data_IF_433188034823
#
_entry.id   IF_433188034823
#
_cell.length_a   1.000
_cell.length_b   1.000
_cell.length_c   1.000
_cell.angle_alpha   90.00
_cell.angle_beta   90.00
_cell.angle_gamma   90.00
#
_symmetry.space_group_name_H-M   'P 1'
#
loop_
_entity.id
_entity.type
_entity.pdbx_description
1 polymer ?
#
# COMPACT_ATOMS: atom_id res chain seq x y z
N UNK A 1 1.72 9.23 -1.18
CA UNK A 1 1.97 8.18 -2.25
C UNK A 1 3.13 9.46 -3.13
N UNK A 2 2.50 10.34 -3.93
CA UNK A 2 3.58 11.44 -4.61
C UNK A 2 4.75 12.08 -3.52
N UNK A 3 4.32 12.47 -2.55
CA UNK A 3 5.50 13.09 -1.53
C UNK A 3 6.23 11.97 -1.41
N UNK A 4 6.25 10.72 -0.80
CA UNK A 4 7.56 9.54 -0.35
C UNK A 4 8.04 9.21 -1.70
N UNK A 5 7.50 9.33 -2.84
CA UNK A 5 8.14 8.86 -4.05
C UNK A 5 9.15 10.47 -4.43
N UNK A 6 8.57 11.43 -4.52
CA UNK A 6 9.70 12.62 -4.47
C UNK A 6 10.75 12.44 -3.70
N UNK A 7 10.32 12.07 -2.35
CA UNK A 7 11.53 11.80 -1.13
C UNK A 7 12.63 10.68 -2.01
N UNK A 8 12.07 10.05 -2.32
CA UNK A 8 13.01 8.68 -2.78
C UNK A 8 14.23 9.10 -3.92
N UNK A 9 12.93 10.00 -4.73
CA UNK A 9 14.43 10.42 -5.65
C UNK A 9 15.54 10.82 -5.70
N UNK A 10 15.31 11.60 -4.31
CA UNK A 10 16.66 11.77 -4.08
C UNK A 10 17.68 11.46 -3.53
N UNK A 11 17.20 9.98 -3.34
CA UNK A 11 18.26 8.87 -2.65
C UNK A 11 18.47 7.84 -3.64
N UNK A 12 19.99 7.87 -3.74
CA UNK A 12 21.01 6.84 -4.59
C UNK A 12 20.86 5.88 -3.82
N UNK A 13 19.73 4.93 -4.51
CA UNK A 13 19.77 3.26 -4.63
C UNK A 13 20.55 2.53 -5.01
N UNK A 14 21.32 1.91 -4.93
CA UNK A 14 22.34 0.74 -5.23
C UNK A 14 21.39 -0.21 -6.32
N UNK A 15 21.92 -0.51 -7.11
CA UNK A 15 21.83 -1.49 -8.48
C UNK A 15 21.66 -2.97 -7.81
N UNK A 16 20.76 -3.66 -8.42
CA UNK A 16 20.86 -5.39 -8.09
C UNK A 16 20.36 -5.84 -6.55
N UNK A 17 19.20 -5.28 -6.22
CA UNK A 17 18.27 -5.39 -5.66
C UNK A 17 18.21 -4.24 -3.87
N UNK A 18 17.19 -4.64 -3.42
CA UNK A 18 16.91 -3.25 -2.53
C UNK A 18 17.95 -3.90 -1.31
N UNK A 19 18.99 -3.32 -0.63
CA UNK A 19 20.37 -3.28 0.38
C UNK A 19 19.77 -2.63 1.55
N UNK A 20 20.12 -2.93 2.51
CA UNK A 20 20.62 -1.45 3.37
C UNK A 20 19.96 -0.37 3.82
N UNK A 21 20.55 0.26 2.40
CA UNK A 21 19.91 1.82 2.16
C UNK A 21 18.80 1.83 1.90
N UNK A 22 18.78 1.06 0.62
CA UNK A 22 17.09 1.12 0.23
C UNK A 22 16.23 0.96 1.18
N UNK A 23 16.52 0.08 2.66
CA UNK A 23 15.28 -0.10 3.67
C UNK A 23 15.16 0.75 4.51
N UNK A 24 16.81 1.58 4.61
CA UNK A 24 16.68 2.76 5.45
C UNK A 24 16.02 4.14 4.86
N UNK A 25 16.33 4.06 3.52
CA UNK A 25 15.71 5.36 2.86
C UNK A 25 13.86 5.31 2.75
N UNK A 26 13.46 3.81 3.03
CA UNK A 26 11.94 3.84 2.86
C UNK A 26 11.34 3.89 4.39
N UNK A 27 12.32 3.55 5.52
CA UNK A 27 11.93 3.76 6.50
C UNK A 27 11.56 4.77 7.19
N UNK A 28 12.58 5.81 6.66
CA UNK A 28 12.92 7.29 6.99
C UNK A 28 11.48 8.10 6.52
N UNK A 29 11.82 8.02 4.67
CA UNK A 29 10.52 8.33 3.69
C UNK A 29 9.25 7.73 4.35
N UNK A 30 8.94 6.46 4.42
CA UNK A 30 7.40 6.55 5.26
C UNK A 30 6.98 7.39 6.65
N UNK A 31 8.44 6.68 7.45
CA UNK A 31 7.96 8.04 8.88
C UNK A 31 7.23 9.82 8.24
N UNK A 32 8.48 10.06 7.91
CA UNK A 32 8.45 11.35 7.39
C UNK A 32 6.87 11.82 7.21
N UNK A 33 6.84 11.01 5.92
CA UNK A 33 5.23 11.08 5.06
C UNK A 33 3.86 10.95 6.79
N UNK A 34 4.31 9.81 7.44
CA UNK A 34 2.96 9.80 7.85
C UNK A 34 3.11 10.44 9.32
N UNK A 35 4.44 11.43 9.68
CA UNK A 35 4.32 12.68 11.02
C UNK A 35 3.78 13.84 10.02
N UNK A 36 3.85 13.78 8.59
CA UNK A 36 3.41 15.28 7.72
C UNK A 36 1.85 15.07 7.68
N UNK A 37 1.80 14.06 7.46
CA UNK A 37 -0.04 13.56 7.46
C UNK A 37 -0.29 13.44 8.96
N UNK A 38 0.27 12.91 9.98
CA UNK A 38 -0.76 13.26 10.84
C UNK A 38 -0.98 14.87 11.44
N UNK A 39 0.59 15.55 11.61
CA UNK A 39 0.90 16.44 11.69
C UNK A 39 -0.45 17.83 10.78
N UNK A 40 -0.46 17.56 10.02
CA UNK A 40 -1.44 18.60 8.93
C UNK A 40 -2.13 18.48 8.28
N UNK A 41 -2.72 16.82 7.65
CA UNK A 41 -3.93 16.27 7.21
C UNK A 41 -5.22 16.11 8.37
N UNK A 42 -4.91 15.64 9.47
CA UNK A 42 -5.65 15.79 10.77
C UNK A 42 -6.33 14.19 11.39
N UNK A 43 -5.19 12.82 10.78
CA UNK A 43 -5.74 11.44 11.74
C UNK A 43 -5.59 11.62 12.84
N UNK A 44 -6.50 10.96 13.56
CA UNK A 44 -6.22 11.29 14.64
C UNK A 44 -6.57 9.95 15.66
N UNK A 45 -7.18 9.29 14.73
CA UNK A 45 -7.71 7.90 15.34
C UNK A 45 -7.37 6.64 15.03
N UNK A 46 -6.43 5.87 16.10
CA UNK A 46 -5.83 4.70 15.72
C UNK A 46 -7.07 3.83 15.62
N UNK A 47 -7.42 3.73 14.31
CA UNK A 47 -8.43 2.66 14.21
C UNK A 47 -8.03 1.14 13.72
N UNK A 48 -7.75 0.17 15.13
CA UNK A 48 -7.39 -0.99 14.97
C UNK A 48 -8.72 -2.19 14.87
N UNK A 49 -9.40 -0.87 13.81
CA UNK A 49 -10.80 -1.85 13.40
C UNK A 49 -10.42 -2.94 12.55
N UNK A 50 -10.85 -4.32 12.00
CA UNK A 50 -10.65 -5.38 11.12
C UNK A 50 -11.12 -4.40 9.82
N UNK A 51 -10.49 -4.04 9.02
CA UNK A 51 -10.98 -3.41 7.47
C UNK A 51 -11.42 -4.26 6.54
N UNK A 52 -12.24 -3.73 6.05
CA UNK A 52 -13.18 -4.77 5.01
C UNK A 52 -12.81 -4.09 3.88
N UNK A 53 -11.76 -3.64 3.81
CA UNK A 53 -10.95 -3.13 2.41
C UNK A 53 -10.64 -3.92 1.14
N UNK A 54 -11.07 -4.34 -0.32
CA UNK A 54 -10.71 -4.79 -1.52
C UNK A 54 -10.34 -3.83 -2.73
N UNK A 55 -9.19 -4.52 -2.80
CA UNK A 55 -8.28 -3.92 -4.14
C UNK A 55 -8.50 -4.63 -5.18
N UNK A 56 -8.49 -4.41 -6.49
CA UNK A 56 -8.69 -4.89 -7.45
C UNK A 56 -8.08 -4.63 -8.97
N UNK A 57 -7.26 -4.93 -9.93
CA UNK A 57 -6.67 -4.62 -10.95
C UNK A 57 -7.06 -5.16 -11.85
N UNK A 58 -6.85 -4.70 -13.63
CA UNK A 58 -7.71 -5.37 -14.59
C UNK A 58 -6.54 -4.42 -15.89
N UNK A 59 -5.81 -5.09 -16.62
CA UNK A 59 -5.41 -4.85 -17.56
C UNK A 59 -6.30 -5.46 -19.15
N UNK A 60 -6.42 -5.02 -19.93
CA UNK A 60 -7.04 -5.53 -21.45
C UNK A 60 -6.02 -6.05 -22.19
N UNK A 61 -6.54 -6.65 -23.37
CA UNK A 61 -5.18 -6.97 -24.53
C UNK A 61 -4.72 -5.50 -25.07
N UNK A 62 -5.36 -4.10 -25.06
CA UNK A 62 -5.01 -2.90 -25.48
C UNK A 62 -4.20 -2.45 -24.70
N UNK A 63 -4.07 -3.01 -23.31
CA UNK A 63 -2.98 -2.35 -22.24
C UNK A 63 -3.96 -1.03 -21.79
N UNK A 64 -5.12 -1.06 -21.23
CA UNK A 64 -5.92 -0.48 -20.78
C UNK A 64 -5.88 -0.96 -19.61
N UNK A 65 -5.76 -0.01 -18.15
CA UNK A 65 -5.22 -0.27 -16.64
C UNK A 65 -6.64 0.48 -16.16
N UNK A 66 -6.90 -0.48 -15.01
CA UNK A 66 -7.96 -0.10 -13.90
C UNK A 66 -7.58 -0.22 -12.78
N UNK A 67 -6.96 0.19 -11.44
CA UNK A 67 -6.63 -0.14 -10.15
C UNK A 67 -7.79 0.85 -9.35
N UNK A 68 -8.74 -0.50 -8.59
CA UNK A 68 -9.89 0.43 -7.78
C UNK A 68 -9.75 -0.35 -7.18
N UNK A 69 -9.68 1.01 -5.69
CA UNK A 69 -9.73 0.03 -4.28
C UNK A 69 -11.06 0.85 -3.33
N UNK A 70 -11.75 0.22 -2.86
CA UNK A 70 -13.34 -0.17 -2.23
C UNK A 70 -12.87 -0.56 -1.03
N UNK A 71 -13.79 -0.17 -0.17
CA UNK A 71 -14.12 -0.65 1.50
C UNK A 71 -15.28 0.28 1.88
N UNK A 72 -16.15 -0.73 2.83
CA UNK A 72 -16.93 -0.63 3.88
C UNK A 72 -16.40 0.26 5.16
N UNK A 73 -14.80 -0.20 5.29
CA UNK A 73 -14.29 1.21 6.17
C UNK A 73 -14.48 -0.19 7.62
N UNK A 74 -15.76 -0.51 8.33
CA UNK A 74 -15.72 -1.34 9.42
C UNK A 74 -16.06 -2.61 9.11
N UNK A 75 -15.90 -3.58 9.58
CA UNK A 75 -16.60 -4.81 9.10
C UNK A 75 -18.02 -4.75 9.14
N UNK A 76 -18.51 -5.03 7.93
CA UNK A 76 -20.36 -4.89 7.70
C UNK A 76 -20.48 -3.28 7.63
N UNK A 77 -19.37 -2.13 7.12
CA UNK A 77 -19.14 -0.83 7.36
C UNK A 77 -20.91 0.26 8.32
N UNK A 78 -21.60 0.61 7.51
CA UNK A 78 -22.65 1.10 8.31
C UNK A 78 -23.72 0.20 9.05
N UNK A 79 -23.57 -1.13 8.58
CA UNK A 79 -24.85 -2.29 8.60
C UNK A 79 -26.02 -1.53 8.47
N UNK A 80 -26.42 -0.61 7.56
CA UNK A 80 -27.34 -0.77 6.33
C UNK A 80 -27.41 -1.02 5.05
N UNK A 81 -28.39 -1.86 4.51
CA UNK A 81 -28.04 -2.25 3.37
C UNK A 81 -29.32 -1.28 2.59
N UNK A 82 -29.18 -0.92 1.64
CA UNK A 82 -30.30 -0.12 0.87
C UNK A 82 -31.21 -1.23 0.73
N UNK A 83 -33.06 -0.72 0.63
CA UNK A 83 -33.76 -1.66 0.54
C UNK A 83 -34.14 -1.83 -0.85
N UNK A 84 -33.51 -0.67 -2.30
CA UNK A 84 -33.86 -0.69 -3.24
C UNK A 84 -32.90 -1.30 -4.33
N UNK A 85 -31.68 -1.57 -4.20
CA UNK A 85 -30.27 -2.08 -4.55
C UNK A 85 -29.74 -3.19 -3.86
N UNK A 86 -29.50 -3.54 -2.37
CA UNK A 86 -29.26 -4.44 -1.94
C UNK A 86 -27.95 -4.32 -1.26
N UNK A 87 -27.49 -3.12 -1.87
CA UNK A 87 -25.97 -2.70 -1.12
C UNK A 87 -26.06 -2.57 0.24
N UNK A 88 -25.02 -3.05 0.79
CA UNK A 88 -24.55 -2.73 2.08
C UNK A 88 -23.77 -1.20 1.86
N UNK A 89 -24.20 -0.30 2.70
CA UNK A 89 -23.62 1.11 2.99
C UNK A 89 -22.16 0.94 4.04
N UNK A 90 -21.11 1.62 2.97
CA UNK A 90 -19.71 1.98 4.08
C UNK A 90 -20.36 3.12 5.27
N UNK A 91 -19.24 2.99 6.11
CA UNK A 91 -19.24 4.19 6.73
C UNK A 91 -18.20 4.87 7.46
N UNK A 92 -17.50 5.07 5.90
CA UNK A 92 -16.42 6.19 5.36
C UNK A 92 -16.32 7.81 6.13
N UNK A 93 -17.79 8.11 6.61
CA UNK A 93 -17.99 9.10 7.49
C UNK A 93 -16.79 8.88 8.81
N UNK A 94 -16.62 7.85 9.20
CA UNK A 94 -15.89 7.81 10.66
C UNK A 94 -13.96 8.21 10.26
N UNK A 95 -13.91 8.37 8.62
CA UNK A 95 -12.31 8.75 8.35
C UNK A 95 -12.21 10.68 8.84
N UNK A 96 -13.11 11.13 9.04
CA UNK A 96 -13.48 12.31 9.35
C UNK A 96 -12.82 12.56 10.96
N UNK A 97 -12.35 13.62 11.62
CA UNK A 97 -11.96 14.60 12.67
C UNK A 97 -13.08 14.93 12.65
N UNK A 98 -14.19 14.39 14.35
CA UNK A 98 -15.47 14.97 14.73
C UNK A 98 -14.93 15.89 15.15
N UNK A 99 -13.71 16.87 15.72
CA UNK A 99 -13.56 18.04 16.20
C UNK A 99 -13.60 19.24 15.40
N UNK A 100 -14.38 20.02 15.74
CA UNK A 100 -13.82 21.69 14.57
C UNK A 100 -12.67 21.80 14.32
N UNK A 101 -12.60 22.47 13.59
CA UNK A 101 -11.53 23.35 13.01
C UNK A 101 -10.21 22.64 12.99
N UNK A 102 -10.45 21.05 13.18
CA UNK A 102 -8.94 20.29 12.39
C UNK A 102 -9.02 19.82 10.73
N UNK A 103 -7.99 20.13 10.66
CA UNK A 103 -7.87 19.85 8.82
C UNK A 103 -8.44 18.60 8.17
N UNK A 104 -8.82 18.05 8.75
CA UNK A 104 -10.10 16.84 8.43
C UNK A 104 -10.96 16.73 9.03
N UNK A 105 -11.37 17.87 9.67
CA UNK A 105 -12.83 18.11 10.44
C UNK A 105 -13.94 17.84 10.01
N UNK A 106 -15.18 17.05 9.50
CA UNK A 106 -16.07 16.89 8.97
C UNK A 106 -16.75 18.60 8.49
N UNK A 107 -17.59 18.66 7.20
CA UNK A 107 -17.76 19.88 6.67
C UNK A 107 -18.89 18.89 5.06
N UNK A 108 -19.82 20.29 4.40
CA UNK A 108 -20.28 19.84 3.29
C UNK A 108 -18.96 19.86 2.44
N UNK A 109 -18.91 19.01 1.44
CA UNK A 109 -18.30 19.54 0.17
C UNK A 109 -17.19 18.36 0.80
N UNK A 110 -16.15 18.27 2.02
CA UNK A 110 -15.13 17.83 2.19
C UNK A 110 -14.76 16.22 1.95
N UNK A 111 -13.93 15.93 1.23
CA UNK A 111 -13.37 14.59 1.03
C UNK A 111 -12.72 13.84 2.56
N UNK A 112 -12.75 12.69 3.11
CA UNK A 112 -12.03 12.69 4.25
C UNK A 112 -10.62 12.05 3.76
N UNK A 113 -9.81 11.90 4.41
CA UNK A 113 -8.62 11.59 4.52
C UNK A 113 -8.33 10.62 4.41
N UNK A 114 -7.97 9.46 3.72
CA UNK A 114 -8.01 7.81 3.49
C UNK A 114 -6.61 7.19 3.60
N UNK A 115 -6.58 5.76 3.57
CA UNK A 115 -5.31 4.77 3.33
C UNK A 115 -5.34 4.43 1.90
N UNK A 116 -6.10 4.39 1.03
CA UNK A 116 -6.37 3.99 0.00
C UNK A 116 -5.61 4.63 -1.27
N UNK A 117 -4.62 3.70 -1.88
CA UNK A 117 -3.78 4.13 -2.64
C UNK A 117 -3.63 3.75 -4.02
N UNK A 118 -4.66 3.23 -4.61
CA UNK A 118 -4.87 2.94 -5.40
C UNK A 118 -3.66 3.33 -6.96
N UNK A 119 -2.83 3.04 -7.95
CA UNK A 119 -1.81 3.62 -8.26
C UNK A 119 -1.55 3.20 -9.85
N UNK A 120 -1.89 4.13 -11.02
CA UNK A 120 -1.16 3.28 -12.49
C UNK A 120 0.25 3.79 -12.39
N UNK A 121 1.30 2.82 -12.97
CA UNK A 121 2.84 3.41 -13.34
C UNK A 121 2.60 3.61 -14.78
N UNK A 122 3.27 4.40 -15.34
CA UNK A 122 3.21 4.63 -16.66
C UNK A 122 5.08 4.68 -17.17
N UNK A 123 5.27 3.93 -18.07
CA UNK A 123 7.01 4.29 -18.46
C UNK A 123 6.72 4.08 -20.50
N UNK A 124 7.77 5.42 -20.69
CA UNK A 124 7.84 5.69 -21.85
C UNK A 124 6.07 5.90 -22.81
N UNK A 125 5.52 6.67 -21.57
CA UNK A 125 4.32 7.12 -22.23
C UNK A 125 2.86 6.46 -22.38
N UNK A 126 3.24 4.32 -21.65
CA UNK A 126 2.26 3.56 -21.77
C UNK A 126 2.29 3.06 -20.11
N UNK A 127 0.83 2.91 -20.01
CA UNK A 127 0.65 2.00 -19.30
C UNK A 127 1.42 1.09 -18.75
N UNK A 128 2.89 0.62 -17.57
CA UNK A 128 3.29 -0.22 -17.13
C UNK A 128 2.57 -1.68 -16.16
N UNK A 129 2.39 -0.65 -14.97
CA UNK A 129 1.90 -1.54 -14.08
C UNK A 129 0.71 -0.90 -13.56
N UNK A 130 -0.07 -1.57 -12.40
CA UNK A 130 -1.32 -1.38 -11.51
C UNK A 130 -1.08 -1.84 -11.06
N UNK A 131 -1.61 -0.93 -9.77
CA UNK A 131 -1.13 -1.55 -8.18
C UNK A 131 -1.92 -1.09 -7.04
N UNK A 132 -2.48 -2.18 -5.91
CA UNK A 132 -3.18 -1.14 -4.97
C UNK A 132 -3.06 -3.07 -3.92
N UNK A 133 -3.67 -2.09 -2.76
CA UNK A 133 -3.63 -3.07 -1.25
C UNK A 133 -4.90 -2.83 -0.87
N UNK A 134 -5.43 -3.81 0.04
CA UNK A 134 -6.26 -3.50 1.05
C UNK A 134 -5.24 -3.63 2.53
N UNK A 135 -5.81 -3.27 3.61
CA UNK A 135 -4.88 -3.67 5.04
C UNK A 135 -5.16 -2.28 5.70
N UNK A 136 -5.77 -1.04 5.72
CA UNK A 136 -5.36 0.05 6.48
C UNK A 136 -4.48 1.14 5.96
N UNK A 137 -3.58 1.71 7.29
CA UNK A 137 -2.58 2.67 7.22
C UNK A 137 -1.63 1.71 6.49
N UNK A 138 -0.83 0.33 6.49
CA UNK A 138 -0.05 -0.59 5.97
C UNK A 138 -0.22 -0.77 4.18
N UNK A 139 -1.53 -0.21 3.88
CA UNK A 139 -1.31 -0.25 2.14
C UNK A 139 -0.18 0.58 1.41
N UNK A 140 0.00 1.79 2.27
CA UNK A 140 1.00 2.99 1.30
C UNK A 140 2.66 2.24 1.17
N UNK A 141 2.71 1.75 3.06
CA UNK A 141 3.93 1.06 2.86
C UNK A 141 4.52 -0.10 1.70
N UNK A 142 3.46 -0.89 1.71
CA UNK A 142 3.30 -1.99 0.73
C UNK A 142 3.37 -1.69 -0.93
N UNK A 143 2.66 -0.85 -1.04
CA UNK A 143 2.38 -0.28 -2.40
C UNK A 143 3.76 0.70 -2.73
N UNK A 144 4.21 1.16 -2.12
CA UNK A 144 5.40 2.43 -2.24
C UNK A 144 6.92 1.38 -2.44
N UNK A 145 7.14 0.43 -1.55
CA UNK A 145 8.08 -0.83 -1.78
C UNK A 145 7.87 -1.20 -2.75
N UNK A 146 6.72 -2.20 -3.12
CA UNK A 146 6.92 -3.24 -4.46
C UNK A 146 6.99 -2.42 -5.69
N UNK A 147 6.26 -0.91 -5.86
CA UNK A 147 6.67 -0.24 -6.79
C UNK A 147 8.19 0.27 -7.06
N UNK A 148 8.38 0.29 -5.82
CA UNK A 148 10.45 0.44 -5.69
C UNK A 148 11.05 -0.81 -5.88
N UNK A 149 10.83 -2.07 -5.71
CA UNK A 149 11.40 -3.02 -6.03
C UNK A 149 11.24 -3.01 -7.55
N UNK A 150 9.76 -2.85 -8.41
CA UNK A 150 9.72 -2.58 -9.45
C UNK A 150 10.76 -1.75 -10.36
N UNK A 151 10.67 -0.50 -10.49
CA UNK A 151 10.85 0.51 -10.82
C UNK A 151 12.70 0.72 -10.46
N UNK A 152 13.09 0.79 -9.36
CA UNK A 152 14.47 1.16 -9.20
C UNK A 152 15.31 0.03 -8.95
N UNK A 153 14.73 -1.18 -8.60
CA UNK A 153 15.53 -2.24 -8.48
C UNK A 153 15.83 -3.31 -9.33
N UNK A 154 14.65 -2.97 -10.82
CA UNK A 154 14.03 -3.70 -11.85
C UNK A 154 13.89 -5.21 -11.62
N UNK A 155 12.82 -5.86 -10.24
CA UNK A 155 12.48 -7.00 -9.91
C UNK A 155 11.84 -7.37 -10.61
N UNK A 156 11.53 -8.55 -11.10
CA UNK A 156 9.44 -9.16 -11.43
C UNK A 156 8.58 -8.92 -10.51
N UNK A 157 7.95 -8.54 -11.45
CA UNK A 157 6.53 -8.75 -10.50
C UNK A 157 6.34 -9.59 -9.54
N UNK A 158 7.27 -11.04 -9.79
CA UNK A 158 6.65 -12.33 -8.59
C UNK A 158 7.83 -11.73 -7.78
N UNK A 159 9.26 -11.91 -7.74
CA UNK A 159 10.14 -11.80 -6.49
C UNK A 159 9.75 -9.94 -6.17
N UNK A 160 9.60 -9.02 -6.46
CA UNK A 160 8.77 -8.00 -5.73
C UNK A 160 7.59 -8.38 -4.90
N UNK A 161 6.75 -9.27 -5.05
CA UNK A 161 5.79 -9.50 -4.02
C UNK A 161 6.10 -10.74 -3.53
N UNK A 162 7.36 -11.67 -3.76
CA UNK A 162 7.72 -11.99 -2.39
C UNK A 162 8.74 -11.44 -1.02
N UNK A 163 9.19 -10.81 -2.15
CA UNK A 163 10.30 -9.86 -1.19
C UNK A 163 9.73 -9.23 -0.02
N UNK A 164 10.68 -9.91 1.22
CA UNK A 164 9.89 -8.91 2.51
C UNK A 164 10.48 -7.77 2.62
N UNK A 165 9.35 -6.64 2.79
CA UNK A 165 9.29 -5.37 3.50
C UNK A 165 9.06 -4.93 4.84
N UNK A 166 9.19 -3.78 4.90
CA UNK A 166 9.09 -3.53 6.23
C UNK A 166 7.28 -2.07 6.35
N UNK A 167 7.31 -2.04 7.68
CA UNK A 167 5.97 -1.65 7.98
C UNK A 167 6.28 0.19 8.80
N UNK A 168 6.16 0.83 8.44
CA UNK A 168 6.41 2.21 8.94
C UNK A 168 5.54 2.98 9.18
N UNK A 169 4.15 2.47 9.38
CA UNK A 169 2.92 3.57 8.68
C UNK A 169 2.42 4.19 9.99
N UNK A 170 3.16 4.31 10.93
CA UNK A 170 3.26 5.24 12.25
C UNK A 170 3.22 4.87 13.46
N UNK A 171 3.84 5.43 14.57
CA UNK A 171 4.16 5.13 15.79
C UNK A 171 5.52 5.51 15.21
N UNK A 172 6.47 4.82 16.55
CA UNK A 172 7.57 4.82 17.14
C UNK A 172 8.45 3.48 16.09
N UNK A 173 7.89 2.46 15.98
CA UNK A 173 8.26 1.68 15.42
C UNK A 173 8.51 0.87 14.17
N UNK A 174 9.68 0.11 13.90
CA UNK A 174 9.21 0.35 12.43
C UNK A 174 9.27 -1.58 12.44
N UNK A 175 8.31 -1.99 11.83
CA UNK A 175 7.96 -3.66 11.79
C UNK A 175 8.74 -3.94 10.59
N UNK A 176 9.75 -5.27 11.11
CA UNK A 176 10.38 -6.00 10.04
C UNK A 176 10.26 -7.01 9.89
N UNK A 177 10.18 -7.47 8.59
CA UNK A 177 9.80 -8.76 7.95
C UNK A 177 11.25 -9.89 8.57
N UNK A 178 10.92 -10.80 9.22
CA UNK A 178 12.41 -11.32 9.65
C UNK A 178 12.89 -12.42 8.70
N UNK A 179 12.75 -12.27 7.35
CA UNK A 179 13.18 -12.52 6.46
C UNK A 179 14.02 -11.96 5.77
N UNK A 180 14.37 -11.39 6.00
CA UNK A 180 15.21 -9.95 5.70
C UNK A 180 16.61 -10.29 5.87
N UNK A 181 17.76 -10.29 5.43
CA UNK A 181 18.87 -10.83 5.30
C UNK A 181 19.43 -9.79 6.48
N UNK A 182 20.54 -10.27 7.49
CA UNK A 182 20.46 -9.93 8.52
C UNK A 182 21.18 -8.91 8.67
N UNK A 183 22.08 -8.09 7.36
CA UNK A 183 22.62 -6.71 7.03
C UNK A 183 21.08 -5.31 6.89
N UNK A 184 20.40 -5.88 6.66
CA UNK A 184 19.24 -4.83 6.49
C UNK A 184 18.73 -4.65 8.21
N UNK A 185 18.20 -5.83 8.55
CA UNK A 185 17.99 -5.70 9.87
C UNK A 185 18.58 -5.50 11.04
N UNK A 186 20.01 -5.63 11.21
CA UNK A 186 21.02 -4.99 11.55
C UNK A 186 20.82 -3.46 11.47
N UNK A 187 20.99 -2.64 10.48
CA UNK A 187 21.12 -1.51 9.66
C UNK A 187 19.46 -0.75 10.07
N UNK A 188 18.40 -1.27 9.86
CA UNK A 188 17.08 -0.97 10.41
C UNK A 188 17.57 -0.78 12.60
N UNK A 189 17.80 -1.93 12.74
CA UNK A 189 17.70 -2.17 14.68
C UNK A 189 19.10 -0.59 14.77
N UNK A 190 19.51 -0.57 14.22
CA UNK A 190 20.63 0.40 14.49
C UNK A 190 20.41 1.69 14.28
N UNK A 191 19.42 2.20 13.79
CA UNK A 191 18.32 3.46 13.23
C UNK A 191 17.40 3.79 13.68
N UNK A 192 16.43 2.53 13.87
CA UNK A 192 14.99 2.77 14.76
C UNK A 192 15.02 1.90 15.57
N UNK A 193 13.67 1.88 16.45
CA UNK A 193 12.93 1.10 17.18
C UNK A 193 12.64 -0.07 16.07
N UNK A 194 12.59 -1.13 16.26
CA UNK A 194 12.15 -2.38 15.27
C UNK A 194 11.69 -3.33 16.51
N UNK A 195 10.64 -3.79 15.47
CA UNK A 195 10.11 -5.20 15.66
C UNK A 195 10.07 -6.12 14.76
N UNK A 196 10.41 -7.32 14.98
CA UNK A 196 9.84 -8.68 13.97
C UNK A 196 8.96 -8.63 14.06
N UNK A 197 8.16 -8.79 12.65
CA UNK A 197 6.65 -8.93 12.64
C UNK A 197 6.48 -10.34 11.01
N UNK A 198 6.05 -11.54 11.63
CA UNK A 198 6.07 -12.14 10.74
C UNK A 198 4.93 -11.64 9.66
N UNK A 199 4.90 -12.63 8.22
CA UNK A 199 4.05 -12.22 7.42
C UNK A 199 3.24 -13.52 7.39
N UNK A 200 2.25 -13.56 7.85
CA UNK A 200 1.22 -14.49 8.00
C UNK A 200 -0.17 -13.73 7.25
N UNK A 201 -1.22 -15.19 7.45
CA UNK A 201 -2.71 -14.93 6.56
C UNK A 201 -3.33 -13.97 8.00
N UNK A 202 -2.94 -13.71 8.83
CA UNK A 202 -3.89 -13.61 9.51
C UNK A 202 -3.30 -12.88 10.78
N UNK A 203 -3.14 -11.87 12.08
CA UNK A 203 -3.47 -10.67 11.27
C UNK A 203 -2.64 -10.01 10.09
N UNK A 204 -2.99 -9.57 8.85
CA UNK A 204 -2.35 -9.13 7.77
C UNK A 204 -0.91 -7.67 8.24
N UNK A 205 0.03 -8.33 8.61
CA UNK A 205 1.09 -7.91 9.07
C UNK A 205 1.60 -6.72 7.92
N UNK A 206 1.50 -6.75 6.48
CA UNK A 206 1.58 -6.12 5.33
C UNK A 206 0.87 -5.16 4.43
N UNK A 207 -0.45 -5.41 5.01
CA UNK A 207 -1.24 -5.52 3.86
C UNK A 207 -1.46 -6.75 2.68
N UNK A 208 -2.14 -6.87 1.80
CA UNK A 208 -2.54 -7.42 0.48
C UNK A 208 -2.58 -7.34 -0.15
N UNK A 209 -1.05 -6.34 -1.17
CA UNK A 209 -1.41 -6.14 -2.37
C UNK A 209 -2.18 -7.04 -3.24
N UNK A 210 -2.08 -6.37 -4.65
CA UNK A 210 -1.82 -6.85 -5.92
C UNK A 210 -1.58 -5.60 -7.12
N UNK A 211 -1.73 -6.70 -7.87
CA UNK A 211 -1.19 -5.88 -9.27
C UNK A 211 -1.26 -6.82 -10.92
N UNK A 212 -1.36 -5.88 -11.53
CA UNK A 212 -0.88 -6.25 -13.21
C UNK A 212 0.12 -5.59 -13.49
N UNK A 213 0.88 -6.40 -14.34
CA UNK A 213 2.07 -5.60 -14.76
C UNK A 213 1.71 -6.45 -17.10
N UNK A 214 2.19 -5.53 -17.30
CA UNK A 214 2.55 -5.42 -18.94
C UNK A 214 3.80 -5.44 -19.48
N UNK A 215 4.21 -6.48 -20.35
CA UNK A 215 5.51 -6.55 -20.22
C UNK A 215 6.02 -5.39 -21.51
N UNK A 216 6.52 -4.60 -21.33
CA UNK A 216 6.85 -3.73 -22.97
C UNK A 216 7.52 -4.36 -23.82
N UNK A 217 7.81 -5.59 -23.54
CA UNK A 217 8.79 -5.74 -25.21
C UNK A 217 7.77 -6.98 -25.71
N UNK A 218 6.96 -7.95 -24.93
CA UNK A 218 6.37 -9.13 -25.65
C UNK A 218 4.79 -8.90 -25.43
N UNK A 219 4.64 -7.65 -24.89
CA UNK A 219 2.72 -7.49 -25.21
C UNK A 219 2.10 -8.45 -23.89
N UNK A 220 2.89 -9.26 -23.34
CA UNK A 220 2.23 -10.25 -22.22
C UNK A 220 1.77 -9.31 -20.77
N UNK A 221 0.58 -9.98 -20.45
CA UNK A 221 0.34 -9.33 -18.90
C UNK A 221 0.42 -10.24 -17.89
N UNK A 222 1.11 -9.83 -16.55
CA UNK A 222 1.20 -10.59 -15.84
C UNK A 222 0.28 -10.36 -14.24
N UNK A 223 -0.25 -11.26 -14.08
CA UNK A 223 -0.93 -10.55 -12.47
C UNK A 223 -0.61 -11.24 -11.09
N UNK A 224 -0.66 -10.61 -10.39
CA UNK A 224 -0.14 -11.31 -8.94
C UNK A 224 -0.97 -10.58 -7.65
N UNK A 225 -1.41 -11.74 -6.69
CA UNK A 225 -2.02 -11.00 -5.44
C UNK A 225 -1.14 -11.25 -4.24
N UNK A 226 -1.31 -10.81 -3.38
CA UNK A 226 -0.49 -11.42 -2.25
C UNK A 226 -0.24 -12.15 -1.95
N UNK A 227 0.85 -12.70 -1.18
CA UNK A 227 1.24 -14.43 -1.51
C UNK A 227 0.98 -15.22 0.05
N UNK A 228 0.06 -14.48 1.04
CA UNK A 228 -0.59 -15.22 2.43
C UNK A 228 -2.01 -14.64 2.56
N UNK A 229 -2.57 -14.28 0.85
CA UNK A 229 -3.98 -13.76 0.74
C UNK A 229 -4.54 -15.32 -0.10
N UNK A 230 -5.22 -16.24 0.75
CA UNK A 230 -5.77 -17.14 0.70
C UNK A 230 -7.35 -17.02 -0.33
N UNK A 231 -7.82 -15.34 0.07
CA UNK A 231 -8.57 -15.04 -0.56
C UNK A 231 -8.73 -14.04 -2.46
N UNK A 232 -7.27 -13.86 -2.74
CA UNK A 232 -7.01 -13.61 -3.62
C UNK A 232 -6.03 -14.33 -4.65
N UNK A 233 -6.05 -13.81 -5.90
CA UNK A 233 -6.36 -14.55 -7.07
C UNK A 233 -5.94 -13.27 -8.39
N UNK A 234 -4.86 -14.06 -9.16
CA UNK A 234 -5.11 -13.96 -10.50
C UNK A 234 -5.46 -14.88 -11.58
N UNK A 235 -6.45 -14.14 -12.71
CA UNK A 235 -7.26 -14.95 -13.45
C UNK A 235 -6.71 -13.76 -14.52
N UNK A 236 -6.51 -15.28 -16.03
CA UNK A 236 -6.48 -14.46 -17.20
C UNK A 236 -7.66 -15.12 -18.11
N UNK A 237 -8.06 -14.24 -19.30
CA UNK A 237 -9.14 -14.82 -20.40
C UNK A 237 -8.35 -15.18 -21.04
N UNK A 238 -8.50 -16.64 -21.33
CA UNK A 238 -8.30 -17.69 -22.62
C UNK A 238 -8.82 -17.34 -23.88
#
# INVERSE_FOLDING_TARGET
MQRALARLQDVKLRAGGPHADAFLAYARVLREGYAERLATMGETSDHRDPSTTTHLNVVDRHGNMVALTQTLLSVFGSKVVLPSSGILMNNGIMWFDPRPGSPNSLAPGKRPLTNMSPMIVRRDGKAWFAIGASGGRKILPAVFQISSFLIDHGMSLEDAFHHPRIDASGGDTVSVDPRLVEPVRKALGDAFPTVDTELVVYPTNYACPSSVLRDPNGGMHYGVSDVMSPWSGAVAES
#
